data_IF_193151799729
#
_entry.id   IF_193151799729
#
_cell.length_a   1.000
_cell.length_b   1.000
_cell.length_c   1.000
_cell.angle_alpha   90.00
_cell.angle_beta   90.00
_cell.angle_gamma   90.00
#
_symmetry.space_group_name_H-M   'P 1'
#
loop_
_entity.id
_entity.type
_entity.pdbx_description
1 polymer ?
#
# COMPACT_ATOMS: atom_id res chain seq x y z
N UNK A 1 17.50 12.22 23.42
CA UNK A 1 17.20 12.43 22.05
C UNK A 1 15.84 11.20 22.43
N UNK A 2 14.37 11.23 22.35
CA UNK A 2 13.34 10.86 22.46
C UNK A 2 13.29 9.29 21.40
N UNK A 3 13.31 8.14 21.70
CA UNK A 3 13.15 6.87 21.21
C UNK A 3 12.26 6.99 19.68
N UNK A 4 11.18 7.50 19.67
CA UNK A 4 10.43 7.69 18.57
C UNK A 4 10.94 8.92 17.69
N UNK A 5 11.99 10.04 18.05
CA UNK A 5 12.53 10.87 17.08
C UNK A 5 13.92 10.21 16.29
N UNK A 6 14.17 8.99 16.94
CA UNK A 6 15.53 8.43 16.45
C UNK A 6 14.96 7.13 15.54
N UNK A 7 14.21 6.85 16.06
CA UNK A 7 12.99 5.86 14.87
C UNK A 7 12.56 7.08 13.21
N UNK A 8 12.11 7.78 13.62
CA UNK A 8 11.86 8.88 12.71
C UNK A 8 12.55 9.43 11.77
N UNK A 9 14.40 9.78 12.58
CA UNK A 9 15.36 10.17 11.69
C UNK A 9 15.46 8.72 11.07
N UNK A 10 15.61 7.86 11.35
CA UNK A 10 16.32 6.58 10.81
C UNK A 10 15.06 6.12 9.33
N UNK A 11 13.98 6.27 9.71
CA UNK A 11 13.17 5.67 8.52
C UNK A 11 13.17 6.78 7.55
N UNK A 12 13.34 8.29 8.01
CA UNK A 12 13.01 8.61 6.72
C UNK A 12 14.38 9.48 6.06
N UNK A 13 15.39 8.72 6.54
CA UNK A 13 16.39 9.04 6.09
C UNK A 13 17.47 7.55 5.33
N UNK A 14 16.68 6.54 5.57
CA UNK A 14 17.25 4.96 5.22
C UNK A 14 17.35 5.35 3.85
N UNK A 15 16.29 5.40 3.00
CA UNK A 15 16.21 5.57 1.89
C UNK A 15 17.59 6.37 0.54
N UNK A 16 17.58 7.31 1.24
CA UNK A 16 19.09 8.45 0.38
C UNK A 16 20.23 7.64 0.93
N UNK A 17 20.17 6.91 2.28
CA UNK A 17 21.61 6.93 2.88
C UNK A 17 21.64 5.07 1.79
N UNK A 18 20.60 4.53 1.60
CA UNK A 18 20.88 3.00 0.63
C UNK A 18 21.23 3.51 -0.75
N UNK A 19 20.64 4.92 -1.34
CA UNK A 19 20.52 5.08 -2.61
C UNK A 19 22.24 5.91 -3.08
N UNK A 20 22.90 6.73 -2.02
CA UNK A 20 23.72 7.07 -2.14
C UNK A 20 25.27 6.06 -2.52
N UNK A 21 25.16 4.64 -1.96
CA UNK A 21 25.72 3.86 -2.01
C UNK A 21 25.72 3.09 -3.43
N UNK A 22 24.80 2.93 -4.12
CA UNK A 22 24.26 2.46 -5.67
C UNK A 22 25.24 3.94 -6.30
N UNK A 23 26.75 3.33 -7.24
CA UNK A 23 27.50 3.79 -8.17
C UNK A 23 26.88 3.31 -9.59
N UNK A 24 26.80 4.02 -10.46
CA UNK A 24 27.09 3.46 -11.56
C UNK A 24 24.83 2.90 -12.22
N UNK A 25 24.45 3.21 -11.88
CA UNK A 25 22.98 3.67 -12.63
C UNK A 25 23.25 4.11 -13.71
N UNK A 26 23.07 3.42 -14.98
CA UNK A 26 23.17 3.86 -16.06
C UNK A 26 21.75 4.20 -16.70
N UNK A 27 20.85 5.45 -15.57
CA UNK A 27 19.90 5.85 -16.50
C UNK A 27 19.04 5.78 -17.98
N UNK A 28 19.87 4.93 -18.65
CA UNK A 28 20.02 4.52 -20.22
C UNK A 28 18.89 3.36 -20.46
N UNK A 29 18.17 2.64 -19.14
CA UNK A 29 16.87 1.73 -18.80
C UNK A 29 15.69 2.40 -19.82
N UNK A 30 16.30 2.98 -20.66
CA UNK A 30 14.90 3.45 -21.90
C UNK A 30 14.10 2.11 -22.36
N UNK A 31 13.53 1.66 -21.03
CA UNK A 31 12.45 0.12 -21.55
C UNK A 31 11.39 1.07 -22.51
N UNK A 32 11.75 0.97 -23.86
CA UNK A 32 10.57 1.46 -24.75
C UNK A 32 9.69 -0.01 -25.05
N UNK A 33 8.97 -0.38 -23.78
CA UNK A 33 7.84 -1.12 -23.66
C UNK A 33 6.93 -0.43 -23.49
N UNK A 34 6.12 0.19 -25.13
CA UNK A 34 4.93 1.11 -25.20
C UNK A 34 4.25 -0.18 -25.28
N UNK A 35 3.32 -0.24 -23.87
CA UNK A 35 2.28 -0.58 -23.87
C UNK A 35 1.21 -0.54 -25.08
N UNK A 36 0.56 -0.23 -25.96
CA UNK A 36 -0.80 -0.36 -26.59
C UNK A 36 -2.12 0.28 -26.01
N UNK A 37 -1.99 -0.71 -24.78
CA UNK A 37 -3.42 -0.61 -23.80
C UNK A 37 -3.23 0.83 -23.08
N UNK A 38 -4.58 1.52 -22.77
CA UNK A 38 -4.64 2.46 -22.30
C UNK A 38 -6.03 1.90 -20.77
N UNK A 39 -4.62 2.46 -19.54
CA UNK A 39 -5.07 2.18 -18.16
C UNK A 39 -6.30 3.43 -17.56
N UNK A 40 -7.17 3.33 -16.96
CA UNK A 40 -8.10 4.39 -16.80
C UNK A 40 -8.39 3.90 -15.32
N UNK A 41 -9.14 4.91 -14.56
CA UNK A 41 -9.90 4.19 -13.01
C UNK A 41 -11.25 4.13 -13.05
N UNK A 42 -12.10 3.20 -13.61
CA UNK A 42 -13.30 2.92 -13.54
C UNK A 42 -13.87 3.39 -12.40
N UNK A 43 -14.64 3.97 -12.82
CA UNK A 43 -15.80 4.56 -10.99
C UNK A 43 -15.85 3.27 -10.09
N UNK A 44 -15.22 3.82 -8.83
CA UNK A 44 -16.05 3.09 -7.93
C UNK A 44 -17.84 3.11 -7.46
N UNK A 45 -18.37 1.87 -6.85
CA UNK A 45 -20.03 2.03 -6.73
C UNK A 45 -20.13 1.55 -5.10
N UNK A 46 -20.86 1.87 -4.65
CA UNK A 46 -21.54 1.91 -3.39
C UNK A 46 -21.43 0.30 -2.70
N UNK A 47 -21.65 -0.49 -3.73
CA UNK A 47 -21.76 -1.92 -3.38
C UNK A 47 -20.09 -2.18 -3.03
N UNK A 48 -19.25 -2.05 -3.67
CA UNK A 48 -17.69 -2.65 -3.94
C UNK A 48 -17.28 -1.58 -2.70
N UNK A 49 -17.59 -0.39 -2.36
CA UNK A 49 -17.46 0.41 -0.79
C UNK A 49 -17.52 -0.37 0.10
N UNK A 50 -18.95 -0.79 0.19
CA UNK A 50 -19.38 -1.40 1.56
C UNK A 50 -18.67 -2.94 1.82
N UNK A 51 -18.18 -3.71 0.56
CA UNK A 51 -17.77 -4.85 0.62
C UNK A 51 -16.43 -4.72 1.25
N UNK A 52 -15.31 -3.88 0.78
CA UNK A 52 -14.08 -3.24 0.84
C UNK A 52 -14.15 -2.97 2.57
N UNK A 53 -15.12 -2.12 3.04
CA UNK A 53 -15.19 -1.84 4.51
C UNK A 53 -15.70 -2.81 5.45
N UNK A 54 -16.79 -4.01 5.29
CA UNK A 54 -16.88 -4.97 5.83
C UNK A 54 -15.96 -5.80 6.33
N UNK A 55 -14.99 -6.07 4.93
CA UNK A 55 -13.66 -6.66 4.98
C UNK A 55 -12.35 -5.91 5.72
N UNK A 56 -12.51 -4.77 6.13
CA UNK A 56 -11.49 -4.24 7.08
C UNK A 56 -10.79 -5.22 7.84
N UNK A 57 -9.53 -5.45 7.82
CA UNK A 57 -8.84 -6.54 9.02
C UNK A 57 -9.30 -5.54 10.02
N UNK A 58 -9.54 -6.30 11.69
CA UNK A 58 -9.28 -5.66 12.77
C UNK A 58 -7.49 -5.37 12.91
N UNK A 59 -7.96 -4.05 12.91
CA UNK A 59 -6.07 -3.90 13.39
C UNK A 59 -6.15 -2.80 14.55
N UNK A 60 -5.32 -3.25 15.40
CA UNK A 60 -5.49 -2.31 17.21
C UNK A 60 -5.02 -1.40 16.82
N UNK A 61 -3.66 -0.85 15.90
CA UNK A 61 -3.32 0.11 15.62
C UNK A 61 -3.94 0.99 14.06
N UNK A 62 -4.65 2.30 14.15
CA UNK A 62 -4.69 3.03 12.71
C UNK A 62 -4.32 4.33 13.60
N UNK A 63 -4.27 5.91 12.13
CA UNK A 63 -3.77 6.92 12.37
C UNK A 63 -5.00 7.76 13.27
N UNK A 64 -6.43 7.52 12.69
CA UNK A 64 -7.29 7.89 13.12
C UNK A 64 -7.75 7.41 14.95
N UNK A 65 -7.35 6.72 15.59
CA UNK A 65 -7.32 5.91 16.38
C UNK A 65 -8.58 5.72 17.02
N UNK A 66 -9.41 5.42 16.04
CA UNK A 66 -11.27 5.38 15.99
C UNK A 66 -10.92 3.12 16.38
N UNK A 67 -11.54 2.78 16.68
CA UNK A 67 -12.04 1.05 16.58
C UNK A 67 -12.44 0.54 15.39
N UNK A 68 -11.70 -0.23 14.65
CA UNK A 68 -12.84 -0.05 13.13
C UNK A 68 -14.09 -0.89 13.08
N UNK A 69 -14.38 -1.10 14.30
CA UNK A 69 -15.62 -2.01 14.69
C UNK A 69 -16.65 -0.73 14.65
N UNK A 70 -16.14 0.60 15.03
CA UNK A 70 -16.96 1.45 14.94
C UNK A 70 -17.40 2.18 13.46
N UNK A 71 -15.84 1.77 12.60
CA UNK A 71 -16.18 2.29 11.25
C UNK A 71 -17.26 1.56 10.54
N UNK A 72 -17.23 0.18 10.54
CA UNK A 72 -17.61 -0.79 10.44
C UNK A 72 -19.50 -0.51 10.38
N UNK A 73 -19.60 0.17 11.41
CA UNK A 73 -20.70 -0.28 12.22
C UNK A 73 -21.56 1.11 11.11
N UNK A 74 -20.81 2.32 11.43
CA UNK A 74 -21.48 3.36 10.45
C UNK A 74 -21.62 4.04 9.16
N UNK A 75 -20.68 2.53 8.22
CA UNK A 75 -20.30 2.67 7.01
C UNK A 75 -21.84 2.67 6.20
N UNK A 76 -22.67 2.59 6.57
CA UNK A 76 -23.90 2.76 5.77
C UNK A 76 -24.00 4.56 5.74
N UNK A 77 -23.99 5.47 6.33
CA UNK A 77 -23.67 6.77 6.35
C UNK A 77 -22.52 7.28 5.58
N UNK A 78 -21.13 6.59 5.74
CA UNK A 78 -20.29 6.99 4.37
C UNK A 78 -20.52 6.16 3.18
N UNK A 79 -20.90 5.18 3.07
CA UNK A 79 -20.91 5.07 1.69
C UNK A 79 -20.97 6.57 0.67
N UNK A 80 -21.87 6.97 0.59
CA UNK A 80 -22.28 7.85 -0.39
C UNK A 80 -20.79 8.60 -0.44
N UNK A 81 -20.99 9.54 0.70
CA UNK A 81 -19.80 10.40 0.45
C UNK A 81 -18.50 9.71 0.00
N UNK A 82 -18.08 8.98 0.21
CA UNK A 82 -16.94 7.44 -0.09
C UNK A 82 -16.81 7.42 -1.70
N UNK A 83 -18.27 7.14 -1.92
CA UNK A 83 -18.59 7.09 -3.64
C UNK A 83 -17.80 8.53 -4.32
N UNK A 84 -18.43 9.52 -3.67
CA UNK A 84 -18.26 10.85 -4.50
C UNK A 84 -17.13 10.98 -4.24
N UNK A 85 -16.41 11.27 -2.95
CA UNK A 85 -14.77 11.73 -3.23
C UNK A 85 -13.89 10.67 -3.16
N UNK A 86 -14.38 9.26 -3.82
CA UNK A 86 -13.01 8.52 -4.44
C UNK A 86 -13.57 8.57 -5.71
N UNK A 87 -14.63 8.93 -6.54
CA UNK A 87 -15.09 8.72 -8.54
C UNK A 87 -14.06 10.49 -8.55
N UNK A 88 -14.58 11.66 -7.36
CA UNK A 88 -13.97 12.68 -8.06
C UNK A 88 -12.28 12.95 -7.84
N UNK A 89 -12.02 11.67 -6.79
CA UNK A 89 -9.98 11.84 -7.02
C UNK A 89 -9.99 11.06 -8.81
N UNK A 90 -10.31 9.93 -9.00
CA UNK A 90 -10.19 9.24 -9.92
C UNK A 90 -10.52 9.98 -11.00
N UNK A 91 -11.21 10.84 -11.65
CA UNK A 91 -11.69 11.65 -12.14
C UNK A 91 -10.53 12.73 -12.46
N UNK A 92 -9.79 13.27 -11.56
CA UNK A 92 -8.82 14.60 -11.00
C UNK A 92 -7.57 14.00 -11.26
N UNK A 93 -7.41 12.42 -10.99
CA UNK A 93 -5.79 12.14 -10.94
C UNK A 93 -5.54 12.76 -9.18
N UNK A 94 -6.02 12.83 -8.69
CA UNK A 94 -5.54 13.21 -7.20
C UNK A 94 -5.66 12.61 -6.39
N UNK A 95 -4.82 12.22 -5.51
CA UNK A 95 -5.07 11.39 -4.34
C UNK A 95 -4.48 12.48 -2.96
N UNK A 96 -5.71 12.42 -1.65
CA UNK A 96 -5.96 14.09 -1.14
C UNK A 96 -4.71 13.66 -0.10
N UNK A 97 -4.41 14.91 0.14
CA UNK A 97 -2.73 15.21 1.09
C UNK A 97 -2.88 14.66 2.55
N UNK A 98 -4.33 14.34 2.80
CA UNK A 98 -4.18 14.03 4.53
C UNK A 98 -4.21 12.49 4.26
N UNK A 99 -4.87 11.76 3.21
CA UNK A 99 -4.96 10.75 3.21
C UNK A 99 -3.10 10.09 2.91
N UNK A 100 -2.79 10.73 2.58
CA UNK A 100 -0.82 10.17 2.38
C UNK A 100 -0.10 10.83 3.88
N UNK A 101 -0.65 10.85 4.84
CA UNK A 101 0.04 10.88 6.43
C UNK A 101 -0.33 9.38 6.72
N UNK A 102 0.37 8.78 7.53
CA UNK A 102 0.40 7.62 7.98
C UNK A 102 1.64 7.60 9.29
N UNK A 103 1.23 6.97 10.43
CA UNK A 103 1.65 6.55 11.80
C UNK A 103 2.73 5.33 11.60
N UNK A 104 4.27 5.81 11.76
CA UNK A 104 4.82 4.35 11.44
C UNK A 104 4.89 4.22 13.02
N UNK A 105 4.63 2.62 12.71
CA UNK A 105 4.76 1.50 13.64
C UNK A 105 6.08 0.78 13.43
N UNK A 106 7.16 0.85 14.48
CA UNK A 106 8.64 0.01 14.23
C UNK A 106 7.99 -1.17 15.07
N UNK A 107 8.03 -2.39 14.34
CA UNK A 107 7.94 -3.89 14.78
C UNK A 107 9.32 -4.46 14.72
N UNK A 108 9.59 -4.74 16.34
CA UNK A 108 10.67 -5.86 15.89
C UNK A 108 11.08 -6.84 15.38
N UNK A 109 12.15 -7.17 14.80
CA UNK A 109 12.47 -8.43 13.91
C UNK A 109 12.37 -9.80 14.71
N UNK A 110 12.70 -9.82 15.50
CA UNK A 110 12.69 -10.81 16.99
C UNK A 110 14.29 -11.45 16.87
N UNK A 111 15.23 -10.38 16.39
CA UNK A 111 16.50 -10.69 16.13
C UNK A 111 17.60 -9.75 16.14
N UNK A 112 18.38 -9.62 16.90
CA UNK A 112 19.67 -8.43 17.26
C UNK A 112 19.65 -7.43 18.26
N UNK A 113 20.11 -6.48 18.67
CA UNK A 113 19.85 -5.43 19.68
C UNK A 113 18.44 -4.52 19.64
N UNK A 114 17.93 -4.38 20.10
CA UNK A 114 16.62 -4.01 20.65
C UNK A 114 17.25 -2.46 20.56
N UNK A 115 17.97 -2.09 21.13
CA UNK A 115 18.47 -0.60 20.38
C UNK A 115 18.64 0.21 19.12
N UNK A 116 19.36 -1.33 18.25
CA UNK A 116 19.68 -0.72 17.30
C UNK A 116 18.08 -0.63 16.09
N UNK A 117 17.47 0.46 15.36
CA UNK A 117 16.62 0.80 15.06
C UNK A 117 17.04 -0.01 13.52
N UNK A 118 17.76 -0.59 13.28
CA UNK A 118 17.93 -1.67 11.72
C UNK A 118 17.46 -2.77 11.92
N UNK A 119 16.91 -3.20 13.25
CA UNK A 119 16.39 -4.33 14.09
C UNK A 119 14.43 -4.15 13.68
N UNK A 120 14.24 -3.25 12.90
CA UNK A 120 12.96 -2.86 13.15
C UNK A 120 12.15 -2.86 11.38
N UNK A 121 11.32 -3.38 11.59
CA UNK A 121 10.56 -2.90 10.04
C UNK A 121 9.40 -1.55 10.65
N UNK A 122 9.08 -0.64 9.78
CA UNK A 122 8.05 0.32 9.67
C UNK A 122 7.58 -0.44 9.06
N UNK A 123 6.16 -0.62 10.29
CA UNK A 123 4.72 -0.59 9.50
C UNK A 123 3.65 0.54 9.63
N UNK A 124 3.43 1.12 8.55
CA UNK A 124 2.55 1.86 7.77
C UNK A 124 1.46 2.10 8.32
N UNK A 125 0.87 2.67 9.13
CA UNK A 125 -0.68 2.77 10.06
C UNK A 125 -1.34 4.41 9.14
N UNK A 126 -2.15 3.68 7.94
CA UNK A 126 -3.15 5.01 7.15
C UNK A 126 -4.26 4.94 8.21
N UNK A 127 -5.14 5.79 7.75
CA UNK A 127 -6.35 6.20 8.16
C UNK A 127 -7.32 4.96 7.30
N UNK A 128 -8.44 4.63 7.93
CA UNK A 128 -9.37 3.91 7.75
C UNK A 128 -9.83 4.59 6.35
N UNK A 129 -10.23 5.41 5.61
CA UNK A 129 -10.58 6.32 4.56
C UNK A 129 -9.22 6.22 3.24
N UNK A 130 -8.42 5.99 4.06
CA UNK A 130 -6.71 5.77 3.12
C UNK A 130 -6.77 4.31 2.75
N UNK A 131 -7.39 3.37 3.28
CA UNK A 131 -7.20 2.13 3.39
C UNK A 131 -8.24 1.48 2.39
N UNK A 132 -9.55 2.19 2.70
CA UNK A 132 -10.79 2.08 1.11
C UNK A 132 -10.10 2.78 0.00
N UNK A 133 -9.68 3.70 -0.07
CA UNK A 133 -9.35 4.21 -0.78
C UNK A 133 -8.18 3.40 -2.23
N UNK A 134 -7.03 2.88 -1.09
CA UNK A 134 -5.95 2.17 -1.88
C UNK A 134 -6.79 0.83 -2.21
N UNK A 135 -7.50 0.29 -1.66
CA UNK A 135 -7.88 -0.89 -2.10
C UNK A 135 -8.43 -0.81 -3.66
N UNK A 136 -9.93 0.31 -3.59
CA UNK A 136 -10.32 0.34 -4.43
C UNK A 136 -9.43 0.69 -5.50
N UNK A 137 -7.96 1.71 -5.87
CA UNK A 137 -7.35 1.46 -6.76
C UNK A 137 -6.23 0.53 -7.27
N UNK A 138 -6.17 -0.27 -6.03
CA UNK A 138 -5.28 -1.76 -6.03
C UNK A 138 -6.20 -2.37 -6.86
N UNK A 139 -7.75 -2.94 -7.26
CA UNK A 139 -8.11 -3.86 -7.39
C UNK A 139 -8.35 -3.07 -8.65
N UNK A 140 -8.15 -2.08 -9.47
CA UNK A 140 -8.32 -1.86 -10.55
C UNK A 140 -6.99 -2.05 -11.35
N UNK A 141 -5.87 -1.68 -10.57
CA UNK A 141 -4.56 -2.18 -11.24
C UNK A 141 -4.63 -3.62 -11.05
N UNK A 142 -4.85 -4.46 -10.69
CA UNK A 142 -5.13 -5.69 -10.77
C UNK A 142 -5.75 -6.45 -11.42
N UNK A 143 -6.72 -6.09 -11.59
CA UNK A 143 -7.52 -6.14 -12.75
C UNK A 143 -6.91 -6.13 -14.23
N UNK A 144 -6.08 -4.79 -14.46
CA UNK A 144 -5.71 -4.19 -15.46
C UNK A 144 -4.70 -5.23 -15.69
N UNK A 145 -3.87 -5.51 -14.41
CA UNK A 145 -2.78 -6.64 -14.78
C UNK A 145 -2.60 -7.96 -15.33
N UNK A 146 -4.07 -8.48 -14.56
CA UNK A 146 -4.39 -9.69 -14.58
C UNK A 146 -5.12 -10.29 -16.43
N UNK A 147 -5.75 -9.46 -16.23
CA UNK A 147 -6.65 -9.34 -17.37
C UNK A 147 -5.69 -9.30 -19.28
N UNK A 148 -4.61 -8.40 -18.67
CA UNK A 148 -3.11 -8.14 -20.19
C UNK A 148 -2.04 -8.77 -19.78
N UNK A 149 -1.86 -9.80 -18.69
CA UNK A 149 -1.08 -10.79 -18.04
C UNK A 149 0.16 -10.08 -18.61
N UNK A 150 -0.09 -8.62 -17.69
CA UNK A 150 1.19 -7.82 -17.30
C UNK A 150 2.77 -8.28 -16.46
N UNK A 151 2.07 -9.39 -15.23
CA UNK A 151 3.05 -10.21 -14.25
C UNK A 151 3.45 -11.12 -14.73
N UNK A 152 4.88 -10.68 -14.93
CA UNK A 152 6.25 -11.51 -15.15
C UNK A 152 5.42 -13.16 -14.25
N UNK A 153 5.94 -14.02 -14.97
CA UNK A 153 5.80 -15.43 -15.04
C UNK A 153 6.88 -15.93 -13.23
N UNK A 154 7.75 -14.74 -13.03
CA UNK A 154 9.00 -15.10 -12.42
C UNK A 154 8.48 -14.55 -11.20
N UNK A 155 7.23 -13.45 -10.77
CA UNK A 155 6.97 -12.57 -9.75
C UNK A 155 6.20 -13.80 -9.16
N UNK A 156 6.43 -14.20 -8.14
CA UNK A 156 5.33 -14.95 -6.86
C UNK A 156 5.22 -14.20 -5.64
N UNK A 157 5.63 -12.97 -5.37
CA UNK A 157 5.22 -12.21 -4.32
C UNK A 157 3.72 -11.50 -5.25
N UNK A 158 3.42 -10.92 -3.87
CA UNK A 158 2.01 -10.30 -3.80
C UNK A 158 1.18 -10.39 -4.87
N UNK A 159 1.23 -11.75 -5.46
CA UNK A 159 -0.09 -12.76 -6.13
C UNK A 159 -0.65 -13.33 -5.45
N UNK A 160 -2.05 -13.37 -5.61
CA UNK A 160 -3.15 -13.99 -5.20
C UNK A 160 -2.72 -15.86 -6.20
N UNK A 161 -2.51 -16.60 -4.96
CA UNK A 161 -2.51 -18.03 -5.52
C UNK A 161 -0.98 -18.40 -5.55
N UNK A 162 -0.29 -17.70 -5.44
CA UNK A 162 1.59 -18.06 -5.77
C UNK A 162 1.65 -17.73 -4.09
N UNK A 163 2.69 -18.65 -3.81
CA UNK A 163 3.51 -18.94 -2.41
C UNK A 163 4.89 -18.85 -2.51
N UNK A 164 5.90 -19.17 -1.25
CA UNK A 164 7.35 -18.56 -1.80
C UNK A 164 7.83 -20.28 -1.93
N UNK A 165 6.50 -21.55 -2.07
CA UNK A 165 7.04 -22.82 -2.24
C UNK A 165 6.97 -22.90 -3.80
N UNK A 166 5.73 -22.38 -3.98
CA UNK A 166 6.00 -22.04 -5.88
C UNK A 166 7.35 -21.42 -6.02
N UNK A 167 7.96 -20.59 -6.17
CA UNK A 167 9.03 -19.90 -5.90
C UNK A 167 9.83 -20.83 -6.30
N UNK A 168 10.50 -21.73 -4.80
CA UNK A 168 11.19 -22.53 -4.80
C UNK A 168 11.24 -23.61 -5.69
N UNK A 169 9.94 -24.34 -6.20
CA UNK A 169 10.21 -25.39 -7.23
C UNK A 169 10.53 -24.90 -8.76
N UNK A 170 9.93 -23.34 -9.11
CA UNK A 170 9.95 -22.58 -10.15
C UNK A 170 11.95 -22.96 -10.16
N UNK A 171 12.81 -22.56 -9.27
CA UNK A 171 14.08 -22.67 -9.44
C UNK A 171 14.77 -23.74 -9.16
N UNK A 172 14.07 -24.94 -9.04
CA UNK A 172 14.27 -26.38 -9.05
C UNK A 172 14.30 -26.87 -11.13
#
# INVERSE_FOLDING_TARGET
MDQANRFNAFFSSIGEVLSANISGFNDSLSVEYRNPRTFFLAPVSASEIDRIITNLKLVKTNLDQMPVKIFILVRHLLLYPLVKLINMCFRKGVYPDQLKLARIVPIYKGKGETDDQTNYRPISCLPYIGKVFERCLTNRIINFCDKFSLFSNNQFGFQSGKSTCDALIHLT
#
